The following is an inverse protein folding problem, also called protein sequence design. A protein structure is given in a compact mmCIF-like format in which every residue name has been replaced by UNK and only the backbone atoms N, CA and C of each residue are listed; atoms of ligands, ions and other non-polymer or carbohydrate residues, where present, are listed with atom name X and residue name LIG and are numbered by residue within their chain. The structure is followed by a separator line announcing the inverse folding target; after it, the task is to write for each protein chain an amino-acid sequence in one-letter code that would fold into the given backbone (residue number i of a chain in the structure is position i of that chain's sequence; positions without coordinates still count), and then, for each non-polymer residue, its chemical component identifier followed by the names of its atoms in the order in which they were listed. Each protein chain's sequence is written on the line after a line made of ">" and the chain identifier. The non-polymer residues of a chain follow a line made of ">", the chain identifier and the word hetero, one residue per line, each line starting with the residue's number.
data_IF_866649711230
#
_entry.id   IF_866649711230
#
_cell.length_a   1.000
_cell.length_b   1.000
_cell.length_c   1.000
_cell.angle_alpha   90.00
_cell.angle_beta   90.00
_cell.angle_gamma   90.00
#
_symmetry.space_group_name_H-M   'P 1'
#
loop_
_entity.id
_entity.type
_entity.pdbx_description
1 polymer ?
#
# COMPACT_ATOMS: atom_id res chain seq x y z
N UNK A 1 -7.60 10.71 24.29
CA UNK A 1 -6.99 9.19 23.67
C UNK A 1 -6.56 9.37 22.62
N UNK A 2 -5.83 8.73 21.79
CA UNK A 2 -5.26 8.57 20.47
C UNK A 2 -6.42 7.77 19.84
N UNK A 3 -6.68 8.32 18.65
CA UNK A 3 -7.34 7.33 17.73
C UNK A 3 -6.72 6.41 16.88
N UNK A 4 -7.05 5.25 16.82
CA UNK A 4 -6.57 4.09 16.33
C UNK A 4 -6.68 4.52 14.97
N UNK A 5 -5.80 3.57 13.82
CA UNK A 5 -5.76 4.41 12.37
C UNK A 5 -6.80 3.77 12.19
N UNK A 6 -7.25 2.76 12.63
CA UNK A 6 -8.90 1.93 12.37
C UNK A 6 -9.96 2.84 12.61
N UNK A 7 -9.94 3.65 13.36
CA UNK A 7 -10.98 4.74 13.89
C UNK A 7 -10.65 5.88 12.77
N UNK A 8 -9.94 6.20 12.08
CA UNK A 8 -9.55 7.01 11.04
C UNK A 8 -10.03 7.20 10.15
N UNK A 9 -10.02 5.73 9.39
CA UNK A 9 -10.63 5.10 8.14
C UNK A 9 -11.63 4.31 8.33
N UNK A 10 -12.04 4.39 9.35
CA UNK A 10 -13.50 4.24 9.90
C UNK A 10 -14.27 5.87 9.62
N UNK A 11 -13.73 6.75 10.06
CA UNK A 11 -14.43 8.20 9.48
C UNK A 11 -14.43 8.45 8.27
N UNK A 12 -13.05 7.80 7.53
CA UNK A 12 -13.00 8.56 6.33
C UNK A 12 -13.85 7.81 5.49
N UNK A 13 -14.16 6.58 5.69
CA UNK A 13 -15.63 5.48 4.63
C UNK A 13 -16.60 6.40 5.24
N UNK A 14 -16.55 7.10 6.26
CA UNK A 14 -18.09 8.00 6.21
C UNK A 14 -18.17 9.32 5.74
N UNK A 15 -17.28 9.65 5.69
CA UNK A 15 -17.14 11.30 5.37
C UNK A 15 -17.27 11.09 3.51
N UNK A 16 -16.13 10.03 3.24
CA UNK A 16 -16.63 9.50 1.87
C UNK A 16 -18.15 9.46 1.15
N UNK A 17 -19.07 8.91 2.12
CA UNK A 17 -20.31 8.26 2.18
C UNK A 17 -20.02 6.87 0.85
N UNK A 18 -19.18 6.18 1.16
CA UNK A 18 -18.32 4.79 0.29
C UNK A 18 -17.94 3.87 1.29
N UNK A 19 -18.06 2.83 0.80
CA UNK A 19 -17.77 1.67 1.13
C UNK A 19 -16.20 1.31 1.11
N UNK A 20 -15.30 0.28 1.41
CA UNK A 20 -14.25 0.26 0.49
C UNK A 20 -14.18 -0.63 -0.68
N UNK A 21 -15.50 -1.86 -0.68
CA UNK A 21 -15.22 -1.92 -1.85
C UNK A 21 -15.71 -1.32 -3.12
N UNK A 22 -16.87 -0.47 -3.21
CA UNK A 22 -17.59 0.64 -3.50
C UNK A 22 -16.08 1.28 -4.23
N UNK A 23 -15.17 1.83 -3.52
CA UNK A 23 -13.95 2.69 -3.98
C UNK A 23 -13.20 1.50 -4.73
N UNK A 24 -12.85 0.60 -4.64
CA UNK A 24 -12.46 -0.26 -5.36
C UNK A 24 -12.51 -0.93 -6.65
N UNK A 25 -13.67 -0.58 -6.66
CA UNK A 25 -14.44 -0.28 -7.70
C UNK A 25 -14.28 0.90 -9.04
N UNK A 26 -14.02 2.31 -8.36
CA UNK A 26 -13.53 3.37 -9.01
C UNK A 26 -12.89 3.70 -10.46
N UNK A 27 -11.96 2.82 -9.95
CA UNK A 27 -10.75 3.05 -10.89
C UNK A 27 -10.99 3.96 -11.81
N UNK A 28 -10.74 5.08 -12.03
CA UNK A 28 -10.31 5.89 -12.90
C UNK A 28 -11.53 7.05 -13.85
N UNK A 29 -12.61 6.97 -13.26
CA UNK A 29 -13.79 7.58 -12.49
C UNK A 29 -14.12 8.70 -11.97
N UNK A 30 -14.76 9.72 -11.99
CA UNK A 30 -14.62 11.33 -11.07
C UNK A 30 -14.14 10.96 -9.37
N UNK A 31 -12.85 10.64 -9.40
CA UNK A 31 -12.32 9.85 -8.11
C UNK A 31 -12.54 10.60 -6.71
N UNK A 32 -13.13 9.79 -5.52
CA UNK A 32 -12.91 9.98 -4.26
C UNK A 32 -12.02 11.20 -4.08
N UNK A 33 -11.54 11.93 -3.25
CA UNK A 33 -10.35 12.72 -2.80
C UNK A 33 -10.36 12.65 -1.50
N UNK A 34 -10.20 11.22 -0.89
CA UNK A 34 -9.41 11.07 0.25
C UNK A 34 -8.77 11.49 1.55
N UNK A 35 -7.60 12.44 0.33
CA UNK A 35 -6.86 13.57 0.79
C UNK A 35 -7.26 14.63 1.38
N UNK A 36 -8.74 15.04 1.03
CA UNK A 36 -9.53 16.13 1.23
C UNK A 36 -10.21 16.37 2.73
N UNK A 37 -9.98 15.36 3.16
CA UNK A 37 -10.57 13.99 4.49
C UNK A 37 -9.48 14.88 5.79
N UNK A 38 -10.65 16.10 6.65
CA UNK A 38 -10.21 16.76 7.13
C UNK A 38 -9.07 16.27 8.27
N UNK A 39 -8.87 14.89 8.90
CA UNK A 39 -7.95 14.53 9.42
C UNK A 39 -6.67 13.94 8.66
N UNK A 40 -6.88 13.66 7.47
CA UNK A 40 -5.77 12.97 6.33
C UNK A 40 -4.11 13.42 6.62
N UNK A 41 -3.97 14.48 7.02
CA UNK A 41 -2.55 14.32 7.64
C UNK A 41 -2.20 13.51 9.04
N UNK A 42 -3.43 13.63 9.91
CA UNK A 42 -3.52 12.91 11.03
C UNK A 42 -2.99 11.32 10.63
N UNK A 43 -4.15 10.78 9.75
CA UNK A 43 -3.85 9.47 9.15
C UNK A 43 -2.44 9.02 8.95
N UNK A 44 -1.28 10.04 8.02
CA UNK A 44 -0.49 9.92 7.11
C UNK A 44 0.27 9.87 8.63
N UNK A 45 0.62 10.86 9.76
CA UNK A 45 1.60 10.70 10.66
C UNK A 45 1.21 9.34 11.55
N UNK A 46 0.27 8.67 12.02
CA UNK A 46 -0.18 7.63 12.64
C UNK A 46 0.54 6.71 11.72
N UNK A 47 0.40 6.19 10.48
CA UNK A 47 1.12 5.54 9.21
C UNK A 47 2.47 5.40 9.79
N UNK A 48 2.86 6.43 9.25
CA UNK A 48 4.31 6.87 9.66
C UNK A 48 4.94 6.13 11.22
N UNK A 49 4.33 6.97 11.93
CA UNK A 49 4.66 6.23 13.34
C UNK A 49 4.84 4.55 13.63
N UNK A 50 3.49 4.23 13.23
CA UNK A 50 3.42 2.68 13.12
C UNK A 50 4.46 1.68 12.54
N UNK A 51 4.85 2.52 10.97
CA UNK A 51 5.84 1.88 10.56
C UNK A 51 7.51 1.48 11.49
N UNK A 52 7.21 3.12 11.74
CA UNK A 52 8.78 3.31 12.44
C UNK A 52 8.60 2.66 13.90
N UNK A 53 7.28 2.66 14.58
CA UNK A 53 7.41 1.66 15.77
C UNK A 53 8.09 0.24 15.66
N UNK A 54 7.50 -0.50 14.74
CA UNK A 54 7.35 -1.79 14.09
C UNK A 54 6.20 -2.62 15.35
N UNK A 55 6.16 -4.27 15.16
CA UNK A 55 5.18 -4.82 16.36
C UNK A 55 3.76 -4.90 16.01
N UNK A 56 4.10 -5.11 14.43
CA UNK A 56 2.46 -4.16 13.74
C UNK A 56 1.47 -6.12 14.19
N UNK A 57 0.32 -5.98 14.07
CA UNK A 57 -0.74 -6.75 13.86
C UNK A 57 -1.28 -6.82 13.00
N UNK A 58 -2.39 -8.02 12.54
CA UNK A 58 -2.72 -8.26 11.20
C UNK A 58 -4.07 -7.06 11.16
N UNK A 59 -4.36 -6.44 11.86
CA UNK A 59 -5.49 -5.61 11.69
C UNK A 59 -4.83 -4.11 11.20
N UNK A 60 -3.39 -3.94 11.39
CA UNK A 60 -2.66 -2.80 11.34
C UNK A 60 -2.41 -2.76 9.78
N UNK A 61 -1.93 -4.01 9.34
CA UNK A 61 -1.61 -4.30 8.24
C UNK A 61 -3.10 -4.10 6.89
N UNK A 62 -4.27 -4.31 7.44
CA UNK A 62 -5.19 -3.96 6.52
C UNK A 62 -5.55 -2.71 6.57
N UNK A 63 -5.20 -1.85 7.63
CA UNK A 63 -5.20 -0.58 7.91
C UNK A 63 -4.20 0.27 6.92
N UNK A 64 -2.91 -0.46 6.89
CA UNK A 64 -1.70 0.30 6.07
C UNK A 64 -2.06 0.12 4.70
N UNK A 65 -2.73 -1.23 4.09
CA UNK A 65 -2.64 -1.63 2.75
C UNK A 65 -4.09 -0.78 2.29
N UNK A 66 -5.12 0.13 3.04
CA UNK A 66 -5.98 0.87 2.62
C UNK A 66 -5.57 2.48 2.58
N UNK A 67 -4.60 2.42 3.43
CA UNK A 67 -4.05 3.97 3.43
C UNK A 67 -3.10 3.77 2.10
N UNK A 68 -2.43 3.11 2.05
CA UNK A 68 -1.98 2.97 0.08
C UNK A 68 -2.41 2.79 -0.75
N UNK A 69 -4.18 2.58 -1.08
CA UNK A 69 -4.96 2.58 -1.81
C UNK A 69 -5.64 4.11 -1.80
N UNK A 70 -5.36 4.85 -0.82
CA UNK A 70 -6.25 5.62 -0.27
C UNK A 70 -4.95 6.99 -0.54
N UNK A 71 -3.59 6.63 -0.75
CA UNK A 71 -3.18 7.80 -1.37
C UNK A 71 -2.27 7.80 -2.60
N UNK A 72 -2.68 6.36 -3.15
CA UNK A 72 -2.61 6.01 -4.76
C UNK A 72 -1.18 6.64 -5.30
N UNK A 73 -0.84 7.57 -6.16
CA UNK A 73 -0.08 8.08 -7.15
C UNK A 73 0.98 9.64 -6.13
N UNK A 74 0.83 10.06 -4.89
CA UNK A 74 1.18 10.42 -3.81
C UNK A 74 2.37 9.52 -3.71
N UNK A 75 1.71 8.26 -3.31
CA UNK A 75 2.93 7.20 -2.75
C UNK A 75 3.39 7.59 -1.56
N UNK A 76 2.96 8.68 -0.51
CA UNK A 76 3.32 8.56 0.98
C UNK A 76 3.45 7.92 1.67
N UNK A 77 2.75 6.84 1.57
CA UNK A 77 3.02 5.68 2.66
C UNK A 77 4.23 4.37 1.93
N UNK A 78 4.31 4.37 0.73
CA UNK A 78 5.17 3.50 -0.01
C UNK A 78 6.47 4.01 -0.26
N UNK A 79 6.82 5.18 0.45
CA UNK A 79 8.09 5.86 0.48
C UNK A 79 8.26 5.80 2.18
N UNK A 80 7.39 6.10 3.45
CA UNK A 80 7.56 5.74 4.37
C UNK A 80 7.88 4.59 4.45
N UNK A 81 7.24 3.34 3.84
CA UNK A 81 7.70 2.25 4.30
C UNK A 81 9.27 1.66 3.65
N UNK A 82 9.47 2.46 2.38
CA UNK A 82 10.85 2.31 1.42
C UNK A 82 11.70 2.88 2.65
N UNK A 83 11.25 3.74 3.00
CA UNK A 83 12.37 4.47 4.11
C UNK A 83 13.02 3.89 5.34
N UNK A 84 10.98 3.00 6.41
CA UNK A 84 11.59 3.48 7.39
C UNK A 84 11.18 1.61 7.77
N UNK A 85 10.72 1.29 6.67
CA UNK A 85 10.14 -0.12 7.00
C UNK A 85 10.93 -1.43 7.27
N UNK A 86 11.10 -2.01 8.28
CA UNK A 86 12.46 -3.37 8.20
C UNK A 86 11.65 -4.78 7.35
N UNK A 87 12.50 -5.58 7.52
CA UNK A 87 12.31 -6.11 6.55
C UNK A 87 11.17 -7.15 6.37
N UNK A 88 10.96 -7.87 7.78
CA UNK A 88 9.55 -8.41 8.04
C UNK A 88 8.26 -7.58 8.17
N UNK A 89 8.41 -6.34 8.45
CA UNK A 89 6.98 -5.74 8.06
C UNK A 89 7.11 -5.75 6.48
N UNK A 90 7.91 -5.22 5.74
CA UNK A 90 8.06 -5.06 4.01
C UNK A 90 7.67 -6.45 3.42
N UNK A 91 8.02 -7.89 4.21
CA UNK A 91 7.66 -9.34 3.63
C UNK A 91 6.22 -9.74 4.29
N UNK A 92 5.90 -9.20 5.12
CA UNK A 92 4.46 -8.98 5.59
C UNK A 92 3.43 -8.87 4.95
N UNK A 93 3.84 -7.29 4.82
CA UNK A 93 2.82 -6.78 4.07
C UNK A 93 2.63 -6.70 2.28
N UNK A 94 3.78 -6.91 2.01
CA UNK A 94 3.72 -7.61 0.73
C UNK A 94 3.12 -8.85 0.31
N UNK A 95 2.95 -9.64 1.11
CA UNK A 95 2.35 -10.84 0.84
C UNK A 95 0.99 -10.58 1.07
N UNK A 96 0.40 -9.96 2.17
CA UNK A 96 -0.98 -9.56 2.86
C UNK A 96 -1.72 -8.83 1.35
N UNK A 97 -0.92 -8.01 0.79
CA UNK A 97 -1.33 -6.93 -0.37
C UNK A 97 -1.73 -7.86 -1.99
N UNK A 98 -1.18 -9.07 -1.63
CA UNK A 98 -1.35 -10.02 -2.59
C UNK A 98 -3.47 -10.35 -2.71
N UNK A 99 -3.61 -10.05 -1.96
CA UNK A 99 -5.57 -10.31 -1.29
C UNK A 99 -6.11 -8.81 -1.06
N UNK A 100 -5.69 -7.92 -1.06
CA UNK A 100 -5.83 -6.96 -1.25
C UNK A 100 -6.97 -6.67 -1.86
N UNK A 101 -8.06 -5.87 -1.83
CA UNK A 101 -9.28 -5.63 -2.82
C UNK A 101 -8.81 -4.69 -3.58
N UNK A 102 -7.55 -3.47 -3.17
CA UNK A 102 -7.53 -2.31 -3.58
C UNK A 102 -6.51 -2.62 -4.80
N UNK A 103 -6.51 -2.44 -6.35
CA UNK A 103 -5.65 -2.77 -7.27
C UNK A 103 -4.35 -1.45 -6.78
N UNK A 104 -4.85 -0.27 -6.22
CA UNK A 104 -3.79 0.83 -5.49
C UNK A 104 -2.76 0.03 -5.00
N UNK A 105 -3.29 -0.45 -3.46
CA UNK A 105 -2.33 -1.28 -2.80
C UNK A 105 -1.70 -2.35 -3.57
N UNK A 106 -2.20 -2.77 -4.20
CA UNK A 106 -1.63 -3.94 -4.74
C UNK A 106 0.30 -3.70 -5.80
N UNK A 107 -0.34 -2.48 -6.37
CA UNK A 107 0.05 -2.32 -7.28
C UNK A 107 1.67 -1.56 -6.65
N UNK A 108 1.65 -0.92 -5.40
CA UNK A 108 2.21 -0.08 -4.96
C UNK A 108 2.97 -1.37 -4.00
N UNK A 109 2.50 -2.66 -3.52
CA UNK A 109 3.38 -3.52 -2.60
C UNK A 109 4.44 -3.81 -3.93
N UNK A 110 3.93 -3.86 -4.80
CA UNK A 110 4.66 -4.31 -6.23
C UNK A 110 5.82 -3.58 -6.35
N UNK A 111 5.58 -2.48 -6.31
CA UNK A 111 6.94 -0.97 -6.46
C UNK A 111 7.76 -1.07 -5.29
N UNK A 112 7.06 -1.43 -3.84
CA UNK A 112 7.92 -1.53 -2.87
C UNK A 112 9.27 -2.68 -2.62
N UNK A 113 8.70 -3.79 -3.14
CA UNK A 113 9.59 -4.77 -3.61
C UNK A 113 10.57 -4.70 -4.61
N UNK A 114 10.30 -4.37 -5.30
CA UNK A 114 11.30 -3.16 -6.34
C UNK A 114 12.66 -2.37 -5.66
N UNK A 115 11.63 -1.58 -4.97
CA UNK A 115 12.16 -0.55 -3.98
C UNK A 115 13.65 -1.44 -2.63
N UNK A 116 12.62 -2.61 -2.41
CA UNK A 116 13.48 -3.19 -0.92
C UNK A 116 13.68 -4.24 -1.44
N UNK A 117 15.11 -5.39 -1.29
CA UNK A 117 15.47 -6.13 -1.32
C UNK A 117 14.68 -7.06 -0.33
N UNK A 118 14.13 -8.03 -0.41
CA UNK A 118 13.18 -8.74 0.47
C UNK A 118 13.79 -10.15 0.21
N UNK A 119 13.98 -11.29 1.26
CA UNK A 119 13.56 -12.90 0.54
C UNK A 119 12.46 -13.21 0.05
N UNK A 120 12.78 -13.39 -0.98
CA UNK A 120 11.87 -14.14 -2.10
C UNK A 120 10.53 -12.83 -2.99
N UNK A 121 11.54 -11.75 -2.51
CA UNK A 121 10.63 -11.15 -3.37
C UNK A 121 10.50 -10.81 -4.95
N UNK A 122 11.48 -11.88 -5.44
CA UNK A 122 11.31 -11.95 -6.83
C UNK A 122 10.27 -12.78 -7.12
N UNK A 123 10.19 -13.67 -6.33
CA UNK A 123 8.50 -14.94 -6.33
C UNK A 123 7.22 -14.05 -5.97
N UNK A 124 7.37 -13.31 -4.94
CA UNK A 124 5.89 -12.53 -5.11
C UNK A 124 5.89 -11.53 -6.08
N UNK A 125 6.87 -10.66 -6.61
CA UNK A 125 6.64 -10.30 -7.56
C UNK A 125 6.29 -10.70 -9.00
N UNK A 126 6.40 -12.01 -9.25
CA UNK A 126 5.70 -12.96 -10.03
C UNK A 126 4.23 -13.11 -9.97
N UNK A 127 3.68 -13.10 -8.74
CA UNK A 127 2.71 -13.62 -8.40
C UNK A 127 1.90 -12.34 -8.72
N UNK A 128 2.32 -10.42 -8.11
CA UNK A 128 1.91 -9.74 -8.61
C UNK A 128 1.91 -9.44 -10.49
N UNK A 129 2.67 -9.77 -11.28
CA UNK A 129 2.64 -9.89 -12.41
C UNK A 129 1.67 -10.78 -13.16
N UNK A 130 0.82 -11.62 -12.39
CA UNK A 130 -0.07 -12.20 -12.83
C UNK A 130 -1.37 -11.69 -12.25
N UNK A 131 -1.71 -10.55 -11.62
CA UNK A 131 -2.88 -10.04 -11.29
C UNK A 131 -3.17 -9.87 -12.42
N UNK A 132 -4.81 -9.81 -11.85
CA UNK A 132 -6.30 -9.00 -12.73
C UNK A 132 -6.17 -8.15 -13.49
N UNK A 133 -5.66 -6.97 -12.54
CA UNK A 133 -5.64 -5.81 -13.15
C UNK A 133 -4.41 -5.82 -13.61
N UNK A 134 -4.34 -5.02 -14.76
CA UNK A 134 -3.36 -4.92 -15.51
C UNK A 134 -2.27 -3.49 -15.54
N UNK A 135 -2.65 -2.56 -14.99
CA UNK A 135 -1.98 -1.82 -14.03
C UNK A 135 -1.25 -2.22 -12.80
N UNK A 136 -1.73 -3.12 -12.44
CA UNK A 136 -0.77 -4.08 -11.30
C UNK A 136 0.31 -4.58 -11.58
N UNK A 137 -0.26 -5.58 -12.76
CA UNK A 137 0.73 -6.68 -13.82
C UNK A 137 1.73 -5.68 -14.17
N UNK A 138 1.58 -4.54 -14.65
CA UNK A 138 2.46 -3.88 -15.41
C UNK A 138 3.48 -3.39 -14.38
N UNK A 139 3.12 -2.65 -13.20
CA UNK A 139 3.81 -2.21 -12.30
C UNK A 139 5.04 -3.16 -11.44
N UNK A 140 4.48 -4.27 -11.42
CA UNK A 140 5.30 -5.56 -10.84
C UNK A 140 6.64 -5.84 -12.24
N UNK A 141 6.00 -6.04 -13.53
CA UNK A 141 6.61 -6.30 -14.36
C UNK A 141 8.13 -5.42 -14.56
N UNK A 142 7.74 -3.87 -13.87
CA UNK A 142 8.75 -3.04 -13.93
C UNK A 142 9.52 -3.60 -12.96
N UNK A 143 9.11 -3.12 -11.78
CA UNK A 143 9.67 -3.49 -10.35
C UNK A 143 10.87 -5.15 -10.60
N UNK A 144 10.35 -5.58 -11.14
CA UNK A 144 10.91 -7.00 -11.89
C UNK A 144 12.45 -6.34 -12.56
N UNK A 145 12.44 -5.55 -13.88
CA UNK A 145 12.96 -5.26 -14.36
C UNK A 145 13.97 -4.32 -14.16
N UNK A 146 13.63 -3.56 -12.79
CA UNK A 146 14.62 -2.46 -12.44
C UNK A 146 15.55 -3.17 -11.56
N UNK A 147 15.01 -4.35 -10.85
CA UNK A 147 15.32 -5.31 -10.01
C UNK A 147 17.01 -6.09 -10.77
N UNK A 148 16.94 -6.77 -11.70
CA UNK A 148 17.69 -7.16 -12.69
C UNK A 148 18.01 -6.23 -13.60
N UNK A 149 18.17 -5.06 -14.12
CA UNK A 149 18.92 -4.72 -14.49
C UNK A 149 20.02 -3.84 -13.84
N UNK A 150 19.62 -3.34 -12.56
CA UNK A 150 21.03 -2.85 -10.91
C UNK A 150 21.58 -4.31 -10.72
N UNK A 151 21.39 -5.75 -11.22
CA UNK A 151 22.51 -6.51 -11.06
C UNK A 151 24.00 -6.46 -12.29
N UNK A 152 23.43 -5.93 -13.47
CA UNK A 152 24.68 -5.77 -14.31
C UNK A 152 24.93 -4.56 -14.64
N UNK A 153 25.16 -4.02 -13.26
CA UNK A 153 26.41 -2.71 -13.14
C UNK A 153 27.18 -3.11 -12.14
#
# INVERSE_FOLDING_TARGET
>A
MRKSLENYIHNLWHWLKMTPRQYAGCCGTEDPEPYMFPEWEKMLDEVCSLIKRGGLFPADMDCLLTMMALDDETEDVLDCLTAQGDELLISVLTHAGLRSIFPQARWQCAELLGRRSIPDGMALLRQYANDRDAYVAKRARNAMKAITGNKND
#
